data_IF_661896608080
#
_entry.id   IF_661896608080
#
_cell.length_a   1.000
_cell.length_b   1.000
_cell.length_c   1.000
_cell.angle_alpha   90.00
_cell.angle_beta   90.00
_cell.angle_gamma   90.00
#
_symmetry.space_group_name_H-M   'P 1'
#
loop_
_entity.id
_entity.type
_entity.pdbx_description
1 polymer ?
#
# COMPACT_ATOMS: atom_id res chain seq x y z
N UNK A 1 21.18 28.81 -48.39
CA UNK A 1 19.68 27.76 -48.96
C UNK A 1 19.02 27.95 -47.66
N UNK A 2 17.94 27.60 -47.34
CA UNK A 2 16.77 28.37 -46.45
C UNK A 2 16.75 27.51 -44.89
N UNK A 3 16.10 27.65 -43.74
CA UNK A 3 15.90 26.78 -42.88
C UNK A 3 14.39 26.28 -42.81
N UNK A 4 13.77 25.42 -42.26
CA UNK A 4 12.41 24.85 -41.60
C UNK A 4 12.65 24.50 -40.23
N UNK A 5 11.84 24.68 -39.33
CA UNK A 5 10.86 25.57 -38.53
C UNK A 5 10.17 24.53 -38.73
N UNK A 6 8.92 24.19 -37.78
CA UNK A 6 8.79 24.37 -36.49
C UNK A 6 8.32 23.20 -35.65
N UNK A 7 8.01 22.28 -34.23
CA UNK A 7 6.90 23.40 -33.79
C UNK A 7 7.25 22.78 -31.86
N UNK A 8 7.12 23.27 -31.06
CA UNK A 8 6.08 24.15 -30.35
C UNK A 8 5.29 23.20 -29.53
N UNK A 9 5.37 23.12 -28.32
CA UNK A 9 4.28 22.50 -27.28
C UNK A 9 3.70 23.54 -26.45
N UNK A 10 2.95 24.17 -26.55
CA UNK A 10 2.21 25.05 -25.84
C UNK A 10 1.63 24.40 -24.94
N UNK A 11 2.17 24.57 -23.93
CA UNK A 11 0.87 24.18 -22.60
C UNK A 11 0.10 25.63 -22.53
N UNK A 12 -1.63 24.92 -22.74
CA UNK A 12 -2.65 25.87 -22.44
C UNK A 12 -2.44 25.45 -21.45
N UNK A 13 -3.12 26.66 -20.57
CA UNK A 13 -3.95 26.74 -19.19
C UNK A 13 -5.55 26.78 -19.41
N UNK A 14 -6.39 26.64 -18.88
CA UNK A 14 -7.83 26.59 -18.24
C UNK A 14 -7.79 26.76 -17.14
N UNK A 15 -7.97 28.00 -16.65
CA UNK A 15 -8.62 28.34 -15.34
C UNK A 15 -10.15 27.75 -15.02
N UNK A 16 -10.57 27.68 -14.55
CA UNK A 16 -11.86 28.12 -13.70
C UNK A 16 -12.29 28.34 -12.39
N UNK A 17 -12.57 29.59 -12.84
CA UNK A 17 -13.51 30.38 -11.40
C UNK A 17 -14.75 30.40 -11.60
N UNK A 18 -15.77 29.76 -10.13
CA UNK A 18 -16.80 30.65 -9.45
C UNK A 18 -17.33 29.64 -8.27
N UNK A 19 -16.80 30.19 -7.36
CA UNK A 19 -17.86 31.02 -6.36
C UNK A 19 -19.07 30.45 -5.58
N UNK A 20 -19.10 29.99 -4.61
CA UNK A 20 -20.59 30.22 -3.46
C UNK A 20 -20.30 29.24 -2.46
N UNK A 21 -19.94 29.05 -1.18
CA UNK A 21 -20.26 30.22 -0.11
C UNK A 21 -21.54 29.74 0.53
N UNK A 22 -21.42 29.17 2.31
CA UNK A 22 -21.83 29.43 3.07
C UNK A 22 -21.39 28.84 3.78
N UNK A 23 -21.65 29.80 5.10
CA UNK A 23 -21.03 29.89 6.55
C UNK A 23 -22.03 28.84 7.01
N UNK A 24 -21.92 27.80 8.39
CA UNK A 24 -22.34 27.40 9.46
C UNK A 24 -21.72 27.62 10.58
N UNK A 25 -22.05 28.01 11.44
CA UNK A 25 -21.50 28.70 13.06
C UNK A 25 -21.31 27.56 13.72
N UNK A 26 -20.92 26.75 14.92
CA UNK A 26 -20.61 25.72 15.45
C UNK A 26 -19.79 25.79 16.94
N UNK A 27 -20.49 26.18 18.12
CA UNK A 27 -19.35 26.84 18.92
C UNK A 27 -19.48 25.75 19.90
N UNK A 28 -18.86 25.34 20.39
CA UNK A 28 -18.98 24.07 21.47
C UNK A 28 -17.79 24.74 22.89
N UNK A 29 -18.58 25.40 23.78
CA UNK A 29 -18.29 25.49 25.57
C UNK A 29 -17.99 24.20 26.12
N UNK A 30 -16.48 24.34 26.50
CA UNK A 30 -16.59 22.93 27.86
C UNK A 30 -15.72 23.95 28.70
N UNK A 31 -16.74 24.08 29.70
CA UNK A 31 -16.33 24.63 30.90
C UNK A 31 -15.21 24.42 32.22
N UNK A 32 -14.72 25.34 32.30
CA UNK A 32 -13.58 25.28 33.35
C UNK A 32 -14.45 24.87 34.71
N UNK A 33 -14.61 24.00 35.31
CA UNK A 33 -14.67 23.94 37.00
C UNK A 33 -13.47 24.25 37.69
N UNK A 34 -12.86 25.35 38.34
CA UNK A 34 -12.11 25.49 39.52
C UNK A 34 -12.63 24.28 40.34
N UNK A 35 -11.68 23.87 40.94
CA UNK A 35 -11.04 23.45 42.45
C UNK A 35 -10.45 23.83 42.98
N UNK A 36 -10.81 24.75 43.96
CA UNK A 36 -10.33 25.39 45.24
C UNK A 36 -10.08 24.05 46.34
N UNK A 37 -8.75 24.62 46.79
CA UNK A 37 -7.62 23.56 47.06
C UNK A 37 -8.28 22.70 48.66
N UNK A 38 -7.49 22.19 49.52
CA UNK A 38 -6.97 22.10 50.68
C UNK A 38 -6.01 21.01 50.83
N UNK A 39 -4.57 21.29 51.72
CA UNK A 39 -3.75 20.67 52.21
C UNK A 39 -4.02 19.02 52.53
N UNK A 40 -2.99 18.11 52.42
CA UNK A 40 -3.19 16.89 53.39
C UNK A 40 -3.67 15.88 53.59
N UNK A 41 -3.34 15.30 51.86
CA UNK A 41 -3.26 13.66 52.26
C UNK A 41 -2.21 13.15 51.14
N UNK A 42 -1.58 12.18 51.53
CA UNK A 42 -0.73 10.94 50.36
C UNK A 42 -1.64 10.14 50.00
N UNK A 43 -1.91 10.92 48.67
CA UNK A 43 -2.93 9.45 47.80
C UNK A 43 -2.13 8.85 46.85
N UNK A 44 -1.78 7.62 47.67
CA UNK A 44 -0.78 6.75 46.84
C UNK A 44 -1.60 6.19 45.79
N UNK A 45 -1.40 6.66 44.81
CA UNK A 45 -1.69 6.17 43.40
C UNK A 45 -1.36 4.52 42.87
N UNK A 46 -2.80 3.72 43.73
CA UNK A 46 -1.95 2.67 42.90
C UNK A 46 -2.40 2.80 41.45
N UNK A 47 -1.51 2.47 40.45
CA UNK A 47 -1.38 2.42 38.83
C UNK A 47 -1.37 0.85 39.29
N UNK A 48 -2.83 0.56 39.20
CA UNK A 48 -3.30 -1.02 38.80
C UNK A 48 -3.80 -1.23 37.34
N UNK A 49 -2.85 -0.34 36.53
CA UNK A 49 -3.29 -0.55 34.62
C UNK A 49 -1.78 -1.42 34.40
N UNK A 50 -1.97 -3.01 34.04
CA UNK A 50 -1.36 -3.34 34.39
C UNK A 50 -0.69 -3.15 32.89
N UNK A 51 0.77 -3.07 32.72
CA UNK A 51 1.13 -2.83 31.03
C UNK A 51 0.82 -3.64 29.93
N UNK A 52 -0.04 -3.05 29.52
CA UNK A 52 -0.38 -4.09 27.75
C UNK A 52 0.96 -4.26 27.52
N UNK A 53 0.49 -5.48 27.88
CA UNK A 53 1.95 -6.54 26.74
C UNK A 53 1.28 -6.47 25.63
N UNK A 54 2.12 -5.34 24.87
CA UNK A 54 2.46 -5.30 23.42
C UNK A 54 3.02 -6.86 23.07
N UNK A 55 2.29 -7.60 22.65
CA UNK A 55 2.85 -9.07 21.81
C UNK A 55 3.18 -8.88 20.52
N UNK A 56 4.70 -8.51 20.75
CA UNK A 56 4.76 -8.46 19.45
C UNK A 56 5.38 -9.89 18.41
N UNK A 57 3.93 -10.22 17.68
CA UNK A 57 3.29 -11.24 17.27
C UNK A 57 3.91 -11.20 15.81
N UNK A 58 5.23 -11.75 15.47
CA UNK A 58 5.51 -12.12 14.45
C UNK A 58 5.82 -11.01 13.05
N UNK A 59 4.91 -9.87 12.93
CA UNK A 59 5.17 -9.18 11.97
C UNK A 59 6.76 -8.53 12.11
N UNK A 60 7.35 -8.39 13.63
CA UNK A 60 8.62 -7.81 13.85
C UNK A 60 9.44 -8.81 13.23
N UNK A 61 9.48 -10.10 12.94
CA UNK A 61 10.22 -10.71 12.52
C UNK A 61 10.89 -10.34 10.62
N UNK A 62 9.37 -9.90 10.05
CA UNK A 62 9.74 -9.44 8.47
C UNK A 62 10.10 -7.79 8.50
N UNK A 63 10.13 -7.29 9.64
CA UNK A 63 10.10 -5.91 9.21
C UNK A 63 11.08 -5.95 10.38
N UNK A 64 12.48 -5.42 10.12
CA UNK A 64 13.86 -5.04 10.50
C UNK A 64 13.69 -3.73 10.73
N UNK A 65 14.55 -3.34 12.43
CA UNK A 65 15.29 -2.28 12.32
C UNK A 65 15.66 -1.02 11.68
N UNK A 66 16.36 -1.56 10.29
CA UNK A 66 16.66 -1.23 9.37
C UNK A 66 15.57 -0.50 8.42
N UNK A 67 14.23 -1.25 8.06
CA UNK A 67 13.27 -1.30 7.15
C UNK A 67 12.31 -0.42 8.21
N UNK A 68 12.27 -0.48 9.38
CA UNK A 68 11.68 0.63 10.20
C UNK A 68 12.03 1.86 9.91
N UNK A 69 13.82 1.99 10.54
CA UNK A 69 14.25 3.52 10.59
C UNK A 69 13.78 4.16 8.65
N UNK A 70 13.80 3.06 7.74
CA UNK A 70 13.60 3.59 6.35
C UNK A 70 11.93 3.98 6.33
N UNK A 71 11.30 3.53 6.84
CA UNK A 71 9.51 3.63 6.51
C UNK A 71 9.16 4.87 8.01
N UNK A 72 9.69 5.10 8.83
CA UNK A 72 9.67 6.04 9.39
C UNK A 72 10.21 7.43 8.86
N UNK A 73 11.33 7.44 7.93
CA UNK A 73 11.70 8.70 7.06
C UNK A 73 10.96 9.03 6.11
N UNK A 74 9.75 8.53 5.71
CA UNK A 74 8.62 8.88 5.49
C UNK A 74 7.94 9.68 6.45
N UNK A 75 7.61 9.62 7.61
CA UNK A 75 6.80 10.75 8.40
C UNK A 75 7.86 12.10 8.52
N UNK A 76 6.88 12.63 7.64
CA UNK A 76 7.63 14.14 7.66
C UNK A 76 7.77 15.13 8.49
N UNK A 77 6.48 14.75 9.60
CA UNK A 77 5.97 15.64 10.19
C UNK A 77 6.67 14.78 12.00
N UNK A 78 7.04 13.40 12.04
CA UNK A 78 7.38 12.61 13.07
C UNK A 78 6.03 12.64 14.08
N UNK A 79 5.01 12.97 13.86
CA UNK A 79 3.51 12.46 14.24
C UNK A 79 3.17 10.93 14.74
N UNK A 80 4.26 9.91 13.82
CA UNK A 80 3.73 8.34 14.41
C UNK A 80 2.76 8.32 13.24
N UNK A 81 1.91 9.20 12.75
CA UNK A 81 0.94 8.56 11.91
C UNK A 81 1.23 8.84 10.18
N UNK A 82 0.94 8.22 9.59
CA UNK A 82 0.87 8.34 8.23
C UNK A 82 -0.02 9.11 7.34
N UNK A 83 0.47 10.27 6.85
CA UNK A 83 -0.49 10.76 5.94
C UNK A 83 -0.27 10.65 4.73
N UNK A 84 -1.42 11.31 3.91
CA UNK A 84 -1.86 10.83 2.29
C UNK A 84 -0.56 11.01 1.54
N UNK A 85 0.03 12.38 1.79
CA UNK A 85 1.31 12.80 0.82
C UNK A 85 2.50 11.98 1.34
N UNK A 86 2.50 10.82 2.80
CA UNK A 86 3.88 10.66 3.25
C UNK A 86 3.74 9.15 2.57
N UNK A 87 1.92 8.48 2.74
CA UNK A 87 2.01 7.25 1.43
C UNK A 87 2.58 7.81 0.32
N UNK A 88 2.01 8.43 -0.65
CA UNK A 88 2.19 9.44 -1.95
C UNK A 88 3.84 8.85 -2.23
N UNK A 89 4.22 9.53 -1.67
CA UNK A 89 5.91 9.46 -1.53
C UNK A 89 6.51 8.33 -1.39
N UNK A 90 6.29 7.57 -0.23
CA UNK A 90 6.76 6.00 -0.78
C UNK A 90 6.07 5.69 -1.52
N UNK A 91 5.20 5.64 -2.67
CA UNK A 91 4.62 4.75 -3.40
C UNK A 91 5.51 5.52 -5.03
N UNK A 92 5.71 6.56 -4.60
CA UNK A 92 7.05 7.15 -5.73
C UNK A 92 8.32 6.92 -5.72
N UNK A 93 8.73 6.49 -4.29
CA UNK A 93 9.97 6.23 -4.07
C UNK A 93 10.32 4.32 -4.58
N UNK A 94 9.04 3.49 -4.66
CA UNK A 94 9.18 2.62 -5.05
C UNK A 94 9.16 2.55 -6.80
N UNK A 95 8.49 3.14 -7.25
CA UNK A 95 8.33 3.54 -8.50
C UNK A 95 9.58 3.56 -8.95
N UNK A 96 10.64 4.82 -8.59
CA UNK A 96 11.92 5.23 -8.79
C UNK A 96 12.88 4.82 -8.80
N UNK A 97 13.03 4.00 -7.18
CA UNK A 97 13.83 3.20 -7.02
C UNK A 97 13.32 1.35 -7.30
N UNK A 98 12.82 0.99 -6.96
CA UNK A 98 12.63 -0.59 -7.32
C UNK A 98 12.32 -0.82 -9.11
N UNK A 99 13.39 -2.27 -9.57
CA UNK A 99 13.40 -2.09 -10.57
C UNK A 99 12.53 -3.32 -10.89
N UNK A 100 11.76 -3.20 -11.82
CA UNK A 100 10.45 -4.37 -11.86
C UNK A 100 11.53 -5.93 -12.73
N UNK A 101 11.80 -7.46 -12.07
CA UNK A 101 12.49 -8.39 -12.05
C UNK A 101 11.56 -9.31 -12.40
N UNK A 102 11.55 -10.46 -13.25
CA UNK A 102 10.76 -11.28 -13.57
C UNK A 102 11.60 -12.24 -12.98
N UNK A 103 10.86 -12.92 -11.63
CA UNK A 103 11.78 -14.71 -10.98
C UNK A 103 12.21 -15.72 -12.10
N UNK A 104 11.57 -15.72 -12.86
CA UNK A 104 12.00 -17.05 -13.73
C UNK A 104 12.94 -16.38 -14.79
N UNK A 105 14.18 -16.96 -14.60
CA UNK A 105 15.39 -16.88 -15.48
C UNK A 105 15.33 -16.99 -16.57
N UNK A 106 14.83 -17.74 -17.30
CA UNK A 106 14.40 -17.58 -18.90
C UNK A 106 13.24 -16.76 -18.94
N UNK A 107 12.74 -15.89 -18.62
CA UNK A 107 11.65 -14.66 -19.30
C UNK A 107 12.83 -13.56 -19.05
N UNK A 108 13.17 -13.00 -20.50
CA UNK A 108 13.52 -11.36 -20.87
C UNK A 108 12.58 -10.71 -21.00
N UNK A 109 11.82 -10.01 -19.92
CA UNK A 109 11.26 -8.93 -19.88
C UNK A 109 11.43 -7.87 -20.83
N UNK A 110 11.45 -7.16 -21.71
CA UNK A 110 11.65 -6.00 -22.88
C UNK A 110 10.54 -5.56 -22.58
N UNK A 111 9.81 -4.35 -21.75
CA UNK A 111 8.89 -3.65 -22.11
C UNK A 111 9.15 -2.49 -22.14
N UNK A 112 9.00 -1.54 -23.49
CA UNK A 112 9.73 -0.46 -24.03
C UNK A 112 9.43 0.79 -22.89
N UNK A 113 10.71 1.45 -22.35
CA UNK A 113 10.68 2.15 -21.38
C UNK A 113 10.23 2.02 -19.37
N UNK A 114 10.37 0.65 -19.27
CA UNK A 114 10.76 0.21 -18.45
C UNK A 114 11.81 -0.65 -17.89
N UNK A 115 12.36 -0.21 -17.03
CA UNK A 115 13.72 -1.29 -16.38
C UNK A 115 13.14 -2.05 -16.21
N UNK A 116 13.61 -3.30 -16.94
CA UNK A 116 13.21 -4.32 -16.19
C UNK A 116 14.58 -5.96 -16.52
N UNK A 117 14.71 -6.28 -15.48
CA UNK A 117 15.90 -7.24 -15.55
C UNK A 117 14.69 -8.87 -15.56
N UNK A 118 15.99 -9.99 -15.59
CA UNK A 118 15.82 -11.26 -15.81
C UNK A 118 16.41 -12.04 -14.73
N UNK A 119 15.72 -13.38 -13.94
CA UNK A 119 15.65 -13.67 -12.81
C UNK A 119 16.40 -12.82 -11.90
N UNK A 120 15.84 -13.84 -10.34
CA UNK A 120 16.38 -13.41 -9.17
C UNK A 120 17.39 -13.91 -8.62
N UNK A 121 18.01 -15.01 -9.20
CA UNK A 121 19.03 -16.10 -9.32
C UNK A 121 18.68 -17.00 -7.72
N UNK A 122 17.10 -17.19 -7.42
CA UNK A 122 17.05 -18.39 -6.67
C UNK A 122 16.35 -19.43 -7.59
N UNK A 123 15.79 -20.04 -6.81
CA UNK A 123 15.24 -21.47 -7.59
C UNK A 123 14.19 -21.89 -7.73
N UNK A 124 13.72 -21.40 -9.14
CA UNK A 124 12.19 -21.76 -9.24
C UNK A 124 11.73 -20.90 -10.60
N UNK A 125 10.40 -20.48 -10.71
CA UNK A 125 10.09 -19.69 -11.80
C UNK A 125 8.97 -18.51 -10.95
N UNK A 126 9.05 -19.06 -9.31
CA UNK A 126 8.09 -18.12 -8.64
C UNK A 126 8.54 -17.47 -7.72
N UNK A 127 9.16 -16.63 -6.37
CA UNK A 127 9.34 -15.95 -5.04
C UNK A 127 8.80 -14.91 -4.71
N UNK A 128 8.03 -15.39 -4.08
CA UNK A 128 7.48 -14.27 -3.10
C UNK A 128 8.98 -13.57 -2.20
N UNK A 129 9.46 -12.82 -2.43
CA UNK A 129 10.49 -11.89 -1.35
C UNK A 129 10.09 -11.52 -0.20
N UNK A 130 10.66 -11.14 0.66
CA UNK A 130 10.12 -10.32 2.01
C UNK A 130 10.52 -9.37 1.72
N UNK A 131 9.49 -7.97 2.51
CA UNK A 131 10.38 -6.61 2.22
C UNK A 131 11.60 -6.05 2.38
N UNK A 132 12.13 -6.80 2.80
CA UNK A 132 13.98 -6.61 2.95
C UNK A 132 14.41 -7.03 2.03
N UNK A 133 14.41 -8.54 1.18
CA UNK A 133 15.13 -8.27 -0.03
C UNK A 133 14.75 -7.61 -0.90
N UNK A 134 13.71 -7.39 -1.18
CA UNK A 134 12.70 -6.27 -1.93
C UNK A 134 13.64 -4.79 -1.65
N UNK A 135 13.87 -4.28 -0.91
CA UNK A 135 14.44 -3.05 -0.39
C UNK A 135 15.53 -2.87 -0.48
N UNK A 136 16.63 -4.28 0.10
CA UNK A 136 18.32 -4.50 -0.24
C UNK A 136 18.54 -4.76 -1.83
N UNK A 137 17.18 -5.33 -2.41
CA UNK A 137 18.02 -5.86 -3.96
C UNK A 137 17.26 -4.70 -4.93
N UNK A 138 16.66 -4.16 -4.59
CA UNK A 138 15.56 -2.80 -5.62
C UNK A 138 15.41 -3.38 -6.68
N UNK A 139 15.06 -4.48 -6.89
CA UNK A 139 14.35 -5.60 -7.73
C UNK A 139 13.40 -6.46 -7.06
N UNK A 140 12.55 -6.59 -7.86
CA UNK A 140 11.44 -7.10 -7.81
C UNK A 140 9.88 -7.31 -8.86
N UNK A 141 9.46 -8.33 -9.07
CA UNK A 141 7.71 -8.05 -9.63
C UNK A 141 6.70 -7.61 -8.53
N UNK A 142 5.59 -8.23 -9.19
CA UNK A 142 4.63 -7.49 -8.44
C UNK A 142 4.21 -7.74 -7.21
N UNK A 143 4.43 -8.65 -6.54
CA UNK A 143 3.82 -9.71 -5.63
C UNK A 143 5.28 -8.93 -4.30
N UNK A 144 6.28 -8.73 -4.87
CA UNK A 144 7.67 -8.42 -4.12
C UNK A 144 7.20 -6.75 -3.93
N UNK A 145 7.05 -6.24 -4.62
CA UNK A 145 6.39 -4.61 -4.29
C UNK A 145 5.38 -4.37 -4.24
N UNK A 146 4.04 -5.32 -3.99
CA UNK A 146 3.16 -5.40 -3.29
C UNK A 146 3.49 -6.01 -1.87
N UNK A 147 4.43 -6.61 -1.32
CA UNK A 147 4.56 -7.30 -0.10
C UNK A 147 5.16 -5.80 0.59
N UNK A 148 6.73 -5.62 0.01
CA UNK A 148 7.08 -4.03 0.73
C UNK A 148 6.25 -2.98 0.77
N UNK A 149 5.27 -2.93 0.06
CA UNK A 149 3.82 -2.00 0.19
C UNK A 149 3.21 -2.23 1.64
N UNK A 150 2.75 -3.38 1.68
CA UNK A 150 2.05 -3.35 2.61
C UNK A 150 3.02 -3.94 3.75
N UNK A 151 4.10 -4.20 3.66
CA UNK A 151 4.81 -3.89 5.21
C UNK A 151 5.13 -2.33 5.56
N UNK A 152 5.21 -1.39 4.48
CA UNK A 152 5.49 -0.14 4.87
C UNK A 152 3.64 0.36 5.64
N UNK A 153 2.51 0.19 5.21
CA UNK A 153 1.52 0.68 5.53
C UNK A 153 0.92 0.18 7.40
N UNK A 154 1.35 -1.62 7.37
CA UNK A 154 1.43 -2.02 8.43
C UNK A 154 2.25 -2.10 9.77
N UNK A 155 3.26 -1.03 8.77
CA UNK A 155 4.41 -0.45 10.06
C UNK A 155 3.33 0.89 10.91
N UNK A 156 2.82 1.68 10.16
CA UNK A 156 1.70 2.03 10.38
C UNK A 156 0.49 2.06 11.07
N UNK A 157 0.66 0.59 10.92
CA UNK A 157 -0.82 0.01 12.13
C UNK A 157 -2.01 -0.04 10.83
N UNK A 158 -1.96 0.45 9.59
CA UNK A 158 -3.27 0.33 8.67
C UNK A 158 -3.35 -1.12 7.86
N UNK A 159 -4.90 -1.59 7.88
CA UNK A 159 -4.68 -2.79 7.83
C UNK A 159 -4.62 -2.80 6.19
N UNK A 160 -3.69 -3.69 5.36
CA UNK A 160 -2.66 -3.86 4.09
C UNK A 160 -3.08 -5.64 4.14
N UNK A 161 -2.83 -6.22 2.54
CA UNK A 161 -2.74 -7.41 2.65
C UNK A 161 -2.26 -7.12 1.02
N UNK A 162 -1.43 -8.10 0.83
CA UNK A 162 -1.44 -8.40 -1.26
C UNK A 162 -2.52 -8.70 -1.74
N UNK A 163 -2.58 -8.42 -2.83
CA UNK A 163 -3.99 -8.85 -3.62
C UNK A 163 -3.61 -9.73 -5.06
N UNK A 164 -4.16 -10.85 -4.95
CA UNK A 164 -3.87 -11.29 -6.53
C UNK A 164 -5.37 -11.02 -7.57
N UNK A 165 -4.55 -10.70 -8.84
CA UNK A 165 -6.04 -9.62 -9.35
C UNK A 165 -5.94 -9.97 -10.62
N UNK A 166 -7.21 -10.57 -11.23
CA UNK A 166 -7.47 -11.42 -12.82
C UNK A 166 -8.07 -10.15 -13.23
N UNK A 167 -8.11 -10.36 -14.59
CA UNK A 167 -8.99 -9.60 -15.99
C UNK A 167 -9.93 -10.08 -15.52
N UNK A 168 -11.37 -9.37 -15.55
CA UNK A 168 -12.72 -10.66 -15.20
C UNK A 168 -13.05 -11.45 -16.75
N UNK A 169 -11.94 -11.27 -17.28
CA UNK A 169 -11.75 -11.99 -18.89
C UNK A 169 -10.20 -12.26 -19.28
N UNK A 170 -9.16 -13.09 -19.52
CA UNK A 170 -10.13 -14.64 -19.06
C UNK A 170 -10.17 -15.21 -17.80
N UNK A 171 -10.17 -14.41 -17.05
CA UNK A 171 -10.20 -14.99 -15.37
C UNK A 171 -8.84 -15.85 -14.93
N UNK A 172 -7.91 -14.76 -15.59
CA UNK A 172 -6.39 -15.63 -15.02
C UNK A 172 -5.72 -14.79 -13.92
N UNK A 173 -5.13 -15.13 -13.28
CA UNK A 173 -4.03 -14.44 -12.12
C UNK A 173 -2.77 -14.11 -12.98
N UNK A 174 -2.78 -12.85 -12.69
CA UNK A 174 -1.53 -12.17 -14.07
C UNK A 174 -0.82 -11.23 -13.29
N UNK A 175 -1.80 -10.07 -12.21
CA UNK A 175 -0.63 -9.70 -11.38
C UNK A 175 -1.59 -9.35 -9.94
N UNK A 176 0.04 -9.21 -9.31
CA UNK A 176 -0.73 -8.77 -7.66
C UNK A 176 -0.51 -7.30 -6.77
N UNK A 177 -1.29 -7.09 -6.09
CA UNK A 177 -0.93 -5.47 -5.61
C UNK A 177 -1.29 -5.16 -4.30
N UNK A 178 -1.15 -4.05 -3.72
CA UNK A 178 -1.20 -3.67 -1.99
C UNK A 178 -2.51 -3.16 -2.63
N UNK A 179 -3.20 -4.13 -1.52
CA UNK A 179 -5.10 -3.00 -1.11
C UNK A 179 -4.34 -2.72 0.30
N UNK A 180 -5.06 -1.61 0.48
CA UNK A 180 -4.93 -0.68 1.70
C UNK A 180 -6.02 -0.28 2.06
N UNK A 181 -6.51 -0.39 3.63
CA UNK A 181 -8.02 0.06 3.96
C UNK A 181 -8.22 1.75 4.19
N UNK A 182 -8.94 2.18 3.81
CA UNK A 182 -9.01 3.23 3.27
C UNK A 182 -9.75 4.22 4.53
N UNK A 183 -10.67 3.71 5.74
CA UNK A 183 -10.81 4.39 6.71
C UNK A 183 -9.54 5.16 7.73
N UNK A 184 -8.85 4.43 7.14
CA UNK A 184 -7.61 5.32 8.12
C UNK A 184 -6.81 6.52 7.33
N UNK A 185 -7.29 6.93 6.04
CA UNK A 185 -7.28 7.87 5.20
C UNK A 185 -8.56 8.58 5.16
N UNK A 186 -10.16 8.36 4.96
CA UNK A 186 -10.55 8.84 5.34
C UNK A 186 -11.12 10.13 5.18
N UNK A 187 -10.12 11.14 5.56
CA UNK A 187 -10.25 12.66 6.08
C UNK A 187 -9.84 13.47 4.17
N UNK A 188 -9.13 12.66 3.83
CA UNK A 188 -8.04 13.04 2.38
C UNK A 188 -8.91 12.81 0.94
N UNK A 189 -8.45 14.11 -0.01
CA UNK A 189 -9.93 13.84 -1.20
C UNK A 189 -8.33 13.15 -2.18
N UNK A 190 -9.10 11.65 -2.22
CA UNK A 190 -8.85 10.87 -3.34
C UNK A 190 -8.22 11.10 -4.27
N UNK A 191 -8.43 12.16 -4.83
CA UNK A 191 -8.27 12.46 -5.99
C UNK A 191 -6.63 12.52 -6.86
N UNK A 192 -5.88 12.64 -6.21
CA UNK A 192 -4.15 12.87 -6.03
C UNK A 192 -3.82 11.50 -6.77
N UNK A 193 -3.85 10.56 -6.38
CA UNK A 193 -2.99 9.23 -7.05
C UNK A 193 -4.62 8.52 -7.72
N UNK A 194 -4.11 8.00 -8.91
CA UNK A 194 -5.09 7.51 -9.89
C UNK A 194 -5.11 6.09 -9.31
N UNK A 195 -5.99 5.71 -8.03
CA UNK A 195 -6.01 4.61 -6.99
C UNK A 195 -7.89 4.67 -7.23
N UNK A 196 -7.67 2.88 -7.47
CA UNK A 196 -8.93 2.50 -7.63
C UNK A 196 -9.39 2.49 -6.02
N UNK A 197 -10.37 2.29 -6.05
CA UNK A 197 -11.14 2.08 -4.94
C UNK A 197 -11.64 0.48 -4.62
N UNK A 198 -11.45 -0.25 -3.86
CA UNK A 198 -12.34 -1.74 -3.73
C UNK A 198 -12.74 -1.81 -2.21
N UNK A 199 -13.95 -2.31 -2.96
CA UNK A 199 -14.93 -2.65 -1.53
C UNK A 199 -14.56 -4.17 -1.40
N UNK A 200 -14.33 -4.50 0.13
CA UNK A 200 -14.37 -5.46 0.54
C UNK A 200 -15.59 -5.67 1.07
N UNK A 201 -16.47 -6.83 1.06
CA UNK A 201 -17.52 -6.99 1.76
C UNK A 201 -17.72 -7.76 3.39
N UNK A 202 -18.33 -8.18 3.92
CA UNK A 202 -18.92 -8.28 5.37
C UNK A 202 -18.58 -10.49 4.91
N UNK A 203 -17.69 -10.59 5.62
CA UNK A 203 -17.23 -11.96 5.38
C UNK A 203 -16.08 -12.56 5.07
N UNK A 204 -15.49 -11.80 4.06
CA UNK A 204 -14.10 -11.94 2.83
C UNK A 204 -13.59 -12.84 3.89
N UNK A 205 -12.57 -13.39 3.53
CA UNK A 205 -11.12 -14.00 4.41
C UNK A 205 -9.88 -14.19 3.10
N UNK A 206 -9.01 -14.12 4.01
CA UNK A 206 -7.36 -14.64 3.29
C UNK A 206 -7.48 -15.67 2.76
N UNK A 207 -6.03 -15.94 2.12
CA UNK A 207 -6.07 -17.15 1.59
C UNK A 207 -5.74 -18.51 2.53
N UNK A 208 -5.69 -17.78 4.30
CA UNK A 208 -5.71 -18.65 5.18
C UNK A 208 -6.83 -18.95 6.17
N UNK A 209 -7.88 -18.39 5.92
CA UNK A 209 -9.32 -18.45 6.22
C UNK A 209 -9.59 -17.58 7.37
N UNK A 210 -8.71 -16.57 7.84
CA UNK A 210 -9.02 -15.47 8.37
C UNK A 210 -9.98 -14.32 7.90
N UNK A 211 -10.30 -13.37 8.66
CA UNK A 211 -11.45 -12.52 7.98
C UNK A 211 -10.11 -11.35 7.85
N UNK A 212 -10.80 -10.68 7.09
CA UNK A 212 -10.32 -9.34 6.82
C UNK A 212 -12.09 -8.18 6.65
N UNK A 213 -11.46 -7.10 7.28
CA UNK A 213 -12.89 -5.95 7.49
C UNK A 213 -12.88 -5.40 6.44
N UNK A 214 -14.58 -5.52 6.56
CA UNK A 214 -15.26 -4.85 5.18
C UNK A 214 -15.10 -3.65 5.00
N UNK A 215 -14.79 -2.67 4.34
CA UNK A 215 -14.79 -1.77 3.96
C UNK A 215 -14.51 -1.60 3.03
N UNK A 216 -14.16 0.11 2.46
CA UNK A 216 -13.22 0.48 1.02
C UNK A 216 -11.79 0.56 1.51
N UNK A 217 -10.99 -0.21 0.66
CA UNK A 217 -9.92 -0.24 0.37
C UNK A 217 -8.96 0.64 -0.88
N UNK A 218 -7.45 1.17 -0.62
CA UNK A 218 -7.12 1.21 -2.11
C UNK A 218 -6.46 0.03 -2.91
N UNK A 219 -6.88 0.01 -3.92
CA UNK A 219 -5.35 -0.47 -5.15
C UNK A 219 -3.91 0.46 -4.94
N UNK A 220 -3.22 -0.39 -4.41
CA UNK A 220 -1.61 0.21 -4.75
C UNK A 220 -0.84 -0.30 -5.78
N UNK A 221 -0.87 0.07 -7.13
CA UNK A 221 0.24 -1.18 -8.01
C UNK A 221 1.11 -0.11 -8.29
N UNK A 222 2.36 -0.88 -7.81
CA UNK A 222 3.74 -0.25 -8.20
C UNK A 222 4.52 -1.38 -9.47
N UNK A 223 3.81 -2.15 -9.88
CA UNK A 223 4.46 -3.00 -10.59
C UNK A 223 3.53 -2.90 -12.02
N UNK A 224 4.72 -2.84 -13.33
CA UNK A 224 3.93 -3.14 -14.83
C UNK A 224 3.50 -4.50 -14.77
N UNK A 225 2.18 -4.48 -14.97
CA UNK A 225 1.28 -5.85 -15.62
C UNK A 225 1.44 -5.86 -17.40
N UNK A 226 1.72 -7.23 -17.86
CA UNK A 226 1.93 -7.29 -19.47
C UNK A 226 0.71 -7.26 -19.92
N UNK A 227 -0.36 -7.81 -19.22
CA UNK A 227 -2.23 -7.72 -19.38
C UNK A 227 -2.40 -6.50 -19.06
N UNK A 228 -2.34 -5.55 -18.15
CA UNK A 228 -3.12 -4.30 -17.85
C UNK A 228 -2.10 -2.68 -18.09
N UNK A 229 -0.93 -2.79 -18.41
CA UNK A 229 0.09 -1.81 -17.64
C UNK A 229 0.28 -1.59 -16.50
N UNK A 230 0.43 -0.70 -16.30
CA UNK A 230 0.31 0.34 -14.92
C UNK A 230 -1.49 0.12 -14.52
N UNK A 231 -1.76 -0.11 -13.62
CA UNK A 231 -3.65 -0.03 -13.02
C UNK A 231 -3.77 1.39 -12.90
N UNK A 232 -2.87 2.03 -12.73
CA UNK A 232 -3.28 3.44 -12.81
C UNK A 232 -3.36 4.59 -13.80
N UNK A 233 -2.95 4.28 -15.04
CA UNK A 233 -2.89 4.97 -16.18
C UNK A 233 -3.87 4.51 -17.37
N UNK A 234 -4.84 2.88 -17.05
CA UNK A 234 -6.96 3.76 -17.54
C UNK A 234 -7.43 2.02 -17.35
N UNK A 235 -8.08 2.13 -16.53
CA UNK A 235 -9.45 1.12 -16.18
C UNK A 235 -10.94 1.66 -16.10
N UNK A 236 -11.51 1.65 -16.89
CA UNK A 236 -13.05 1.31 -16.81
C UNK A 236 -13.42 0.48 -15.96
N UNK A 237 -14.33 0.83 -15.17
CA UNK A 237 -14.82 0.31 -13.27
C UNK A 237 -15.14 -1.29 -14.80
N UNK A 238 -14.60 -2.11 -13.64
CA UNK A 238 -15.23 -3.41 -13.79
C UNK A 238 -14.31 -4.75 -14.79
N UNK A 239 -13.31 -4.41 -15.05
CA UNK A 239 -12.30 -4.74 -15.49
C UNK A 239 -11.64 -5.85 -14.75
N UNK A 240 -11.49 -5.36 -13.33
CA UNK A 240 -10.82 -6.89 -12.44
C UNK A 240 -11.34 -7.32 -11.55
N UNK A 241 -10.60 -8.70 -10.85
CA UNK A 241 -10.83 -9.07 -9.33
C UNK A 241 -10.17 -9.20 -8.78
N UNK A 242 -9.94 -8.75 -7.29
CA UNK A 242 -9.08 -8.94 -6.21
C UNK A 242 -9.86 -10.90 -6.18
N UNK A 243 -9.08 -12.16 -6.20
CA UNK A 243 -9.48 -13.52 -6.20
C UNK A 243 -9.08 -13.67 -4.75
N UNK A 244 -7.94 -13.25 -4.52
CA UNK A 244 -7.74 -13.74 -3.03
C UNK A 244 -6.60 -12.39 -2.21
N UNK A 245 -6.25 -12.74 -0.67
CA UNK A 245 -5.67 -12.02 -0.16
C UNK A 245 -4.69 -12.59 0.65
N UNK A 246 -3.62 -12.32 0.84
CA UNK A 246 -2.40 -13.03 1.26
C UNK A 246 -1.76 -12.07 2.30
N UNK A 247 -2.06 -12.37 3.47
CA UNK A 247 -1.44 -11.72 5.02
C UNK A 247 0.02 -11.27 4.68
N UNK A 248 0.69 -10.35 5.40
CA UNK A 248 2.36 -9.76 5.47
C UNK A 248 3.07 -11.12 6.05
N UNK A 249 2.23 -11.75 6.50
CA UNK A 249 3.33 -12.68 7.54
C UNK A 249 2.90 -14.14 7.54
N UNK A 250 2.76 -14.79 5.85
CA UNK A 250 2.70 -15.82 5.21
C UNK A 250 2.78 -16.27 3.79
N UNK A 251 3.28 -17.02 3.23
CA UNK A 251 3.17 -17.33 1.81
C UNK A 251 4.64 -17.24 1.59
N UNK A 252 5.63 -17.96 2.07
CA UNK A 252 6.85 -17.23 1.87
C UNK A 252 7.94 -18.76 1.40
N UNK A 253 8.53 -18.49 0.68
CA UNK A 253 9.11 -19.99 0.88
C UNK A 253 8.76 -21.10 0.17
N UNK A 254 8.87 -22.30 0.62
CA UNK A 254 8.09 -23.37 -0.06
C UNK A 254 6.68 -23.49 0.32
N UNK A 255 6.52 -22.04 1.18
CA UNK A 255 4.42 -21.82 1.20
C UNK A 255 3.70 -21.21 -0.15
N UNK A 256 4.64 -20.38 -0.88
CA UNK A 256 4.37 -19.77 -2.02
C UNK A 256 3.85 -20.45 -3.27
N UNK A 257 4.19 -21.40 -3.44
CA UNK A 257 3.77 -22.27 -4.31
C UNK A 257 2.05 -22.79 -3.94
N UNK A 258 1.91 -23.42 -3.02
CA UNK A 258 0.59 -23.51 -2.35
C UNK A 258 -0.40 -22.44 -1.98
N UNK A 259 0.13 -21.18 -1.50
CA UNK A 259 -0.56 -19.52 -1.98
C UNK A 259 -0.95 -19.60 -3.32
N UNK A 260 -0.68 -19.66 -4.15
CA UNK A 260 -0.43 -19.59 -5.35
C UNK A 260 -1.96 -20.18 -6.27
N UNK A 261 -1.66 -20.87 -6.04
CA UNK A 261 -2.85 -22.26 -6.21
C UNK A 261 -3.69 -22.11 -5.59
N UNK A 262 -4.20 -21.69 -4.14
CA UNK A 262 -5.38 -21.57 -3.52
C UNK A 262 -6.08 -19.89 -4.10
N UNK A 263 -5.11 -18.93 -4.65
CA UNK A 263 -6.01 -17.74 -5.25
C UNK A 263 -6.36 -18.20 -6.70
N UNK A 264 -5.68 -19.49 -7.41
CA UNK A 264 -6.47 -19.99 -8.86
C UNK A 264 -7.86 -20.45 -8.31
N UNK A 265 -7.98 -21.40 -7.23
CA UNK A 265 -9.08 -22.15 -6.88
C UNK A 265 -10.05 -21.63 -5.96
N UNK A 266 -9.83 -19.64 -6.03
CA UNK A 266 -10.66 -19.22 -5.30
C UNK A 266 -11.81 -18.53 -6.20
#
# INVERSE_FOLDING_TARGET
>A
MQPKAGASSQKVHLAWIAIAGMIIVGSFSIGLTEITGNEGNSVILRNDVAPMVVTTTTASALVSDELIQFFESFDANNDDALQFSEAESFFYWVEENVTYRSDDESILMVVPGVKSISGDGRDGIDYRQTPMETFKERAGDCEDMATLAIAFFKHFGIEAYVAGVNAKYPNQLDHAVAIVRMEDFADEPVSYMHLLGYSIDDGTIDVYGNSISPGTYLLLDNAYSDTFGYLSDGFEPDTFMAQCFIPLEKGYRNEWNAVVNRCLDS
#
